data_IF_962228366013
#
_entry.id   IF_962228366013
#
_cell.length_a   1.000
_cell.length_b   1.000
_cell.length_c   1.000
_cell.angle_alpha   90.00
_cell.angle_beta   90.00
_cell.angle_gamma   90.00
#
_symmetry.space_group_name_H-M   'P 1'
#
loop_
_entity.id
_entity.type
_entity.pdbx_description
1 polymer ?
#
# COMPACT_ATOMS: atom_id res chain seq x y z
N UNK A 1 57.35 -39.59 -64.57
CA UNK A 1 56.51 -39.82 -65.05
C UNK A 1 54.84 -39.25 -63.87
N UNK A 2 54.07 -38.80 -64.45
CA UNK A 2 52.16 -38.50 -64.11
C UNK A 2 51.99 -39.11 -62.87
N UNK A 3 51.36 -37.78 -61.83
CA UNK A 3 50.20 -37.91 -61.16
C UNK A 3 50.04 -39.10 -60.96
N UNK A 4 49.42 -39.14 -59.53
CA UNK A 4 48.22 -39.87 -59.14
C UNK A 4 47.85 -39.32 -58.12
N UNK A 5 46.03 -39.23 -58.21
CA UNK A 5 44.97 -38.46 -57.39
C UNK A 5 44.60 -39.02 -56.93
N UNK A 6 43.97 -38.59 -56.09
CA UNK A 6 42.98 -38.45 -55.04
C UNK A 6 42.41 -37.79 -54.18
N UNK A 7 41.76 -36.75 -53.48
CA UNK A 7 40.24 -36.58 -53.05
C UNK A 7 40.58 -36.65 -51.38
N UNK A 8 40.23 -35.79 -50.59
CA UNK A 8 39.42 -35.97 -49.46
C UNK A 8 38.90 -34.69 -49.23
N UNK A 9 37.75 -34.03 -49.95
CA UNK A 9 36.56 -33.81 -49.22
C UNK A 9 36.49 -33.28 -47.67
N UNK A 10 36.64 -31.97 -47.85
CA UNK A 10 35.72 -31.07 -47.07
C UNK A 10 35.27 -31.43 -45.74
N UNK A 11 35.63 -30.65 -44.36
CA UNK A 11 34.93 -30.29 -43.28
C UNK A 11 34.99 -29.30 -43.17
N UNK A 12 34.41 -28.67 -43.14
CA UNK A 12 33.59 -27.40 -42.50
C UNK A 12 34.11 -26.16 -41.74
N UNK A 13 34.65 -25.07 -42.44
CA UNK A 13 34.54 -23.54 -41.55
C UNK A 13 32.87 -23.86 -41.25
N UNK A 14 32.59 -23.32 -40.07
CA UNK A 14 31.25 -24.01 -39.32
C UNK A 14 31.46 -22.84 -38.12
N UNK A 15 30.29 -22.42 -37.94
CA UNK A 15 30.73 -21.04 -36.64
C UNK A 15 29.66 -21.65 -35.44
N UNK A 16 29.57 -21.60 -34.12
CA UNK A 16 28.76 -21.73 -33.44
C UNK A 16 29.19 -20.73 -32.03
N UNK A 17 29.35 -19.52 -32.30
CA UNK A 17 29.39 -18.59 -31.06
C UNK A 17 27.48 -18.08 -31.03
N UNK A 18 26.87 -19.27 -30.47
CA UNK A 18 25.64 -19.23 -30.00
C UNK A 18 25.21 -19.01 -29.13
N UNK A 19 24.86 -18.50 -27.90
CA UNK A 19 24.16 -18.23 -26.72
C UNK A 19 24.35 -17.37 -25.79
N UNK A 20 24.85 -16.09 -26.38
CA UNK A 20 24.85 -14.64 -25.18
C UNK A 20 23.41 -13.84 -25.45
N UNK A 21 22.37 -14.69 -24.94
CA UNK A 21 20.78 -13.70 -24.75
C UNK A 21 20.92 -12.52 -24.42
N UNK A 22 20.78 -11.45 -24.87
CA UNK A 22 21.12 -9.81 -23.79
C UNK A 22 19.45 -10.66 -23.21
N UNK A 23 19.83 -9.98 -21.62
CA UNK A 23 19.36 -10.20 -20.47
C UNK A 23 18.30 -8.98 -20.92
N UNK A 24 18.34 -7.86 -21.77
CA UNK A 24 18.18 -6.32 -21.78
C UNK A 24 16.92 -5.95 -22.06
N UNK A 25 16.05 -7.10 -22.32
CA UNK A 25 14.41 -7.01 -22.52
C UNK A 25 13.79 -7.52 -21.24
N UNK A 26 14.10 -7.51 -20.35
CA UNK A 26 13.33 -7.28 -18.64
C UNK A 26 12.91 -5.98 -19.06
N UNK A 27 11.09 -5.55 -19.18
CA UNK A 27 10.82 -4.09 -18.60
C UNK A 27 11.02 -4.02 -17.17
N UNK A 28 11.70 -3.31 -16.65
CA UNK A 28 11.79 -2.60 -15.32
C UNK A 28 11.17 -1.39 -15.01
N UNK A 29 9.66 -2.61 -14.56
CA UNK A 29 8.51 -1.90 -14.60
C UNK A 29 9.15 -1.38 -13.12
N UNK A 30 9.14 -0.06 -12.61
CA UNK A 30 9.40 0.81 -12.04
C UNK A 30 8.58 0.01 -10.71
N UNK A 31 9.29 -0.43 -9.49
CA UNK A 31 8.10 -0.46 -8.67
C UNK A 31 7.75 0.59 -7.86
N UNK A 32 6.81 1.17 -8.34
CA UNK A 32 6.37 2.11 -7.44
C UNK A 32 5.96 1.60 -6.29
N UNK A 33 6.74 2.00 -5.10
CA UNK A 33 5.93 1.78 -3.46
C UNK A 33 4.70 2.13 -3.60
N UNK A 34 3.77 1.16 -3.26
CA UNK A 34 2.36 1.59 -3.50
C UNK A 34 2.27 2.45 -2.27
N UNK A 35 1.02 3.25 -2.85
CA UNK A 35 1.01 4.79 -1.32
C UNK A 35 0.49 4.12 -0.20
N UNK A 36 1.30 4.61 0.69
CA UNK A 36 0.59 3.67 2.00
C UNK A 36 -0.66 4.07 2.62
N UNK A 37 -1.62 3.46 2.46
CA UNK A 37 -2.71 3.94 3.15
C UNK A 37 -3.04 4.65 4.51
N UNK A 38 -2.04 4.30 5.16
CA UNK A 38 -2.41 5.12 6.48
C UNK A 38 -1.24 6.30 6.62
N UNK A 39 -0.96 6.54 5.51
CA UNK A 39 -0.47 8.23 5.20
C UNK A 39 -1.36 9.25 5.09
N UNK A 40 -2.50 8.83 4.45
CA UNK A 40 -4.01 9.63 4.25
C UNK A 40 -5.18 9.85 5.63
N UNK A 41 -4.61 9.45 6.44
CA UNK A 41 -5.63 9.77 7.71
C UNK A 41 -4.63 9.87 8.93
N UNK A 42 -5.29 10.59 10.10
CA UNK A 42 -5.31 10.33 11.63
C UNK A 42 -4.31 9.16 11.74
N UNK A 43 -3.50 9.27 12.82
CA UNK A 43 -2.57 7.93 14.04
C UNK A 43 -3.79 7.91 14.76
N UNK A 44 -4.16 8.78 15.28
CA UNK A 44 -5.37 9.10 16.53
C UNK A 44 -6.01 10.03 16.72
N UNK A 45 -7.21 9.52 16.87
CA UNK A 45 -8.74 10.23 17.23
C UNK A 45 -9.23 10.19 18.33
N UNK A 46 -8.68 11.54 19.32
CA UNK A 46 -9.53 11.45 20.28
C UNK A 46 -11.14 12.18 20.46
N UNK A 47 -11.72 11.39 21.24
CA UNK A 47 -13.38 11.34 21.45
C UNK A 47 -13.97 11.40 22.85
N UNK A 48 -14.75 12.35 23.23
CA UNK A 48 -15.40 12.41 24.67
C UNK A 48 -16.82 11.54 24.11
N UNK A 49 -16.79 10.40 25.22
CA UNK A 49 -18.09 9.88 25.55
C UNK A 49 -17.97 9.78 26.90
N UNK A 50 -19.55 10.11 27.78
CA UNK A 50 -19.63 9.85 28.90
C UNK A 50 -18.62 10.48 29.59
N UNK A 51 -17.97 11.66 29.94
CA UNK A 51 -16.96 12.74 30.71
C UNK A 51 -15.49 11.54 30.22
N UNK A 52 -15.81 10.85 29.85
CA UNK A 52 -14.15 10.54 29.07
C UNK A 52 -13.69 9.79 27.76
N UNK A 53 -12.64 10.64 27.85
CA UNK A 53 -11.56 10.89 26.40
C UNK A 53 -11.10 9.32 25.99
N UNK A 54 -11.53 9.05 25.41
CA UNK A 54 -10.83 7.77 24.58
C UNK A 54 -10.09 8.32 22.99
N UNK A 55 -8.75 7.32 23.16
CA UNK A 55 -7.75 7.29 22.00
C UNK A 55 -8.44 6.44 21.40
N UNK A 56 -8.72 6.45 19.82
CA UNK A 56 -9.21 5.53 18.92
C UNK A 56 -8.16 5.73 17.70
N UNK A 57 -7.20 4.59 17.74
CA UNK A 57 -6.27 4.15 17.21
C UNK A 57 -6.71 3.63 16.10
N UNK A 58 -6.01 4.25 14.76
CA UNK A 58 -6.16 3.82 13.45
C UNK A 58 -5.58 2.25 13.22
N UNK A 59 -6.85 1.32 13.22
CA UNK A 59 -5.88 -0.31 13.33
C UNK A 59 -6.54 -0.46 12.06
N UNK A 60 -6.95 -0.27 10.89
CA UNK A 60 -6.77 -0.81 9.56
C UNK A 60 -7.44 0.22 8.78
N UNK A 61 -7.33 0.13 7.27
CA UNK A 61 -7.62 1.01 6.19
C UNK A 61 -7.88 -0.12 5.17
N UNK A 62 -9.29 -0.37 3.99
CA UNK A 62 -9.63 -1.41 3.61
C UNK A 62 -9.68 -0.52 2.09
N UNK A 63 -9.40 -1.64 1.11
CA UNK A 63 -9.25 -1.57 -0.72
C UNK A 63 -10.40 -0.40 -1.24
N UNK A 64 -11.59 -0.38 -0.31
CA UNK A 64 -12.93 0.86 -0.65
C UNK A 64 -12.35 1.70 0.33
N UNK A 65 -11.28 2.37 0.58
CA UNK A 65 -10.58 3.27 1.62
C UNK A 65 -11.50 3.70 2.88
N UNK A 66 -11.79 2.61 3.69
CA UNK A 66 -12.68 2.97 4.73
C UNK A 66 -11.40 2.49 5.84
N UNK A 67 -11.16 3.82 6.96
CA UNK A 67 -10.45 3.42 7.79
C UNK A 67 -11.30 3.08 9.39
N UNK A 68 -11.07 2.12 10.09
CA UNK A 68 -11.45 1.89 11.22
C UNK A 68 -10.69 2.02 12.43
N UNK A 69 -11.09 2.74 13.28
CA UNK A 69 -10.22 2.97 14.45
C UNK A 69 -10.75 2.01 15.53
N UNK A 70 -10.09 2.11 16.57
CA UNK A 70 -10.49 1.07 18.10
C UNK A 70 -9.81 1.77 18.96
N UNK A 71 -10.37 2.01 20.21
CA UNK A 71 -10.23 2.11 21.43
C UNK A 71 -10.36 0.87 22.26
N UNK A 72 -9.98 1.20 24.00
CA UNK A 72 -10.51 0.25 24.92
C UNK A 72 -11.83 -0.02 24.76
N UNK A 73 -12.02 -1.54 25.39
CA UNK A 73 -13.01 -2.30 25.93
C UNK A 73 -14.28 -2.22 24.33
N UNK A 74 -13.28 -2.77 23.25
CA UNK A 74 -14.31 -2.84 22.23
C UNK A 74 -14.94 -2.15 21.62
N UNK A 75 -14.44 -0.44 21.97
CA UNK A 75 -14.93 0.55 21.25
C UNK A 75 -14.30 0.99 20.10
N UNK A 76 -14.82 1.11 18.71
CA UNK A 76 -14.56 1.06 17.77
C UNK A 76 -15.80 1.84 16.83
N UNK A 77 -15.09 2.75 15.73
CA UNK A 77 -15.48 3.82 14.36
C UNK A 77 -14.92 3.75 13.21
N UNK A 78 -15.88 4.20 12.20
CA UNK A 78 -15.43 4.27 10.80
C UNK A 78 -15.17 5.10 10.46
N UNK A 79 -14.41 5.63 9.69
CA UNK A 79 -14.45 6.84 8.49
C UNK A 79 -13.74 6.90 7.26
N UNK A 80 -14.20 7.54 6.16
CA UNK A 80 -13.59 7.50 4.99
C UNK A 80 -13.29 8.90 4.69
N UNK A 81 -11.97 9.20 4.05
CA UNK A 81 -11.71 10.59 3.47
C UNK A 81 -12.95 11.97 3.37
N UNK A 82 -13.96 11.63 2.66
CA UNK A 82 -14.79 12.56 2.44
C UNK A 82 -16.34 12.45 3.00
N UNK A 83 -16.16 11.27 4.03
CA UNK A 83 -16.91 10.76 4.98
C UNK A 83 -17.12 11.58 6.30
N UNK A 84 -18.21 11.02 7.18
CA UNK A 84 -18.13 11.50 8.63
C UNK A 84 -18.03 9.78 9.26
N UNK A 85 -17.20 10.04 10.62
CA UNK A 85 -16.52 9.17 11.84
C UNK A 85 -18.29 8.58 11.83
N UNK A 86 -18.18 7.46 11.87
CA UNK A 86 -19.70 6.32 12.38
C UNK A 86 -19.10 5.66 13.65
N UNK A 87 -19.70 5.29 14.70
CA UNK A 87 -19.51 4.23 15.53
C UNK A 87 -19.90 3.08 15.07
N UNK A 88 -19.38 1.69 15.51
CA UNK A 88 -19.73 0.48 15.38
C UNK A 88 -20.01 -0.08 16.60
N UNK A 89 -21.47 -0.52 16.79
CA UNK A 89 -21.65 -1.27 17.90
C UNK A 89 -22.42 -1.01 18.92
N UNK A 90 -22.97 0.71 18.61
CA UNK A 90 -23.39 1.31 19.56
C UNK A 90 -23.02 2.57 19.57
N UNK A 91 -23.65 3.56 20.49
CA UNK A 91 -23.52 4.83 21.07
C UNK A 91 -21.98 5.37 21.34
N UNK A 92 -20.91 4.24 21.15
CA UNK A 92 -19.49 4.44 21.72
C UNK A 92 -18.72 5.52 20.58
N UNK A 93 -19.19 6.45 19.88
CA UNK A 93 -18.68 6.78 19.02
C UNK A 93 -18.51 8.49 19.57
N UNK A 94 -19.30 8.69 20.55
CA UNK A 94 -19.11 10.18 21.49
C UNK A 94 -19.07 11.06 20.39
N UNK A 95 -18.04 12.25 21.28
CA UNK A 95 -18.09 13.70 20.17
C UNK A 95 -17.48 13.23 18.95
N UNK A 96 -17.23 12.57 18.26
CA UNK A 96 -16.29 12.32 17.11
C UNK A 96 -17.79 12.18 16.03
N UNK A 97 -18.52 11.31 16.44
CA UNK A 97 -19.77 11.11 15.49
C UNK A 97 -20.31 11.61 14.87
N UNK A 98 -20.14 11.62 13.20
CA UNK A 98 -20.97 12.98 12.49
C UNK A 98 -20.17 14.06 12.20
N UNK A 99 -18.97 14.12 12.26
CA UNK A 99 -17.46 14.93 11.92
C UNK A 99 -16.95 14.50 11.10
N UNK A 100 -16.55 15.31 10.37
CA UNK A 100 -15.86 14.70 8.32
C UNK A 100 -14.57 14.72 9.34
N UNK A 101 -13.23 13.93 9.16
CA UNK A 101 -11.73 14.17 8.72
C UNK A 101 -11.65 15.75 9.05
N UNK A 102 -11.99 16.67 8.18
CA UNK A 102 -11.35 17.87 8.26
C UNK A 102 -12.17 18.63 9.56
N UNK A 103 -13.45 18.38 9.69
CA UNK A 103 -13.44 18.92 11.22
C UNK A 103 -12.93 18.18 12.64
N UNK A 104 -12.48 17.03 12.66
CA UNK A 104 -12.06 16.79 13.69
C UNK A 104 -10.30 17.20 13.73
N UNK A 105 -9.84 17.23 12.46
CA UNK A 105 -8.56 18.23 12.82
C UNK A 105 -8.92 19.80 13.22
N UNK A 106 -9.78 20.31 12.80
CA UNK A 106 -9.92 21.91 12.96
C UNK A 106 -10.31 22.15 14.83
N UNK A 107 -11.18 20.66 14.70
CA UNK A 107 -11.30 20.82 16.61
C UNK A 107 -10.24 20.27 17.48
N UNK A 108 -9.16 19.68 16.87
CA UNK A 108 -7.83 19.17 17.68
C UNK A 108 -8.45 18.19 17.93
N UNK A 109 -8.98 17.27 17.51
CA UNK A 109 -9.31 15.94 18.07
C UNK A 109 -8.83 14.77 17.21
N UNK A 110 -7.66 14.86 15.64
CA UNK A 110 -7.61 14.22 14.97
C UNK A 110 -6.08 14.73 14.83
N UNK A 111 -4.87 13.86 14.92
CA UNK A 111 -3.58 13.64 15.27
C UNK A 111 -3.07 12.45 14.40
N UNK A 112 -2.27 13.62 13.21
CA UNK A 112 -1.56 12.94 12.07
C UNK A 112 -0.17 12.42 12.72
N UNK A 113 0.86 11.62 12.05
CA UNK A 113 2.26 11.11 12.53
C UNK A 113 2.82 12.57 11.46
N UNK A 114 3.62 13.07 11.80
CA UNK A 114 4.49 13.72 11.08
C UNK A 114 5.74 12.78 10.79
N UNK A 115 5.82 12.57 9.05
CA UNK A 115 6.96 11.94 8.67
C UNK A 115 8.13 12.70 8.48
#
# INVERSE_FOLDING_TARGET
MKHASRRGSKTLAGALLAGLLPLTAFPLAGARAQDNPFDQFPVIIQCKYNETYHAFYLSRVSQDGIATYVASERIAGTITLDGKAKAIGGEGGGSCVGKTLTELRASGQAFDIKR
#
